data_IF_569704697120
#
_entry.id   IF_569704697120
#
_cell.length_a   1.000
_cell.length_b   1.000
_cell.length_c   1.000
_cell.angle_alpha   90.00
_cell.angle_beta   90.00
_cell.angle_gamma   90.00
#
_symmetry.space_group_name_H-M   'P 1'
#
loop_
_entity.id
_entity.type
_entity.pdbx_description
1 polymer ?
#
# COMPACT_ATOMS: atom_id res chain seq x y z
N UNK A 1 15.75 2.98 -10.70
CA UNK A 1 15.12 1.67 -10.61
C UNK A 1 14.07 1.61 -9.86
N UNK A 2 14.48 2.05 -8.27
CA UNK A 2 13.87 1.41 -7.20
C UNK A 2 12.11 1.82 -7.28
N UNK A 3 11.81 3.59 -7.49
CA UNK A 3 11.21 4.23 -8.06
C UNK A 3 10.09 3.82 -8.79
N UNK A 4 10.27 3.41 -9.90
CA UNK A 4 9.56 2.62 -11.35
C UNK A 4 8.97 1.48 -10.59
N UNK A 5 10.14 0.39 -9.80
CA UNK A 5 9.70 -1.03 -9.18
C UNK A 5 8.40 -0.50 -8.12
N UNK A 6 8.49 0.46 -7.25
CA UNK A 6 7.61 0.83 -5.98
C UNK A 6 6.53 1.30 -6.69
N UNK A 7 6.44 2.31 -8.25
CA UNK A 7 5.29 2.98 -8.69
C UNK A 7 4.50 1.90 -9.21
N UNK A 8 5.25 0.80 -10.30
CA UNK A 8 4.37 -0.33 -11.13
C UNK A 8 4.24 -1.51 -9.34
N UNK A 9 4.53 -1.45 -8.19
CA UNK A 9 3.40 -1.83 -7.59
C UNK A 9 2.48 -1.11 -6.89
N UNK A 10 2.37 -0.16 -7.12
CA UNK A 10 1.24 0.83 -6.40
C UNK A 10 0.00 1.14 -7.36
N UNK A 11 0.80 1.08 -8.97
CA UNK A 11 -0.29 1.59 -9.47
C UNK A 11 -1.26 0.63 -10.13
N UNK A 12 -1.15 -0.43 -10.51
CA UNK A 12 -1.71 -1.83 -10.08
C UNK A 12 -3.27 -1.32 -8.95
N UNK A 13 -2.25 -1.21 -7.63
CA UNK A 13 -3.87 -0.98 -6.27
C UNK A 13 -5.23 -0.44 -7.36
N UNK A 14 -5.19 0.75 -7.59
CA UNK A 14 -6.14 1.67 -7.69
C UNK A 14 -6.95 1.52 -9.08
N UNK A 15 -6.44 0.15 -10.00
CA UNK A 15 -7.18 -0.08 -10.87
C UNK A 15 -7.32 -1.99 -10.87
N UNK A 16 -7.15 -2.02 -9.95
CA UNK A 16 -6.75 -3.50 -9.75
C UNK A 16 -7.98 -4.18 -8.83
N UNK A 17 -8.02 -3.07 -7.80
CA UNK A 17 -9.22 -3.54 -6.05
C UNK A 17 -10.27 -2.77 -6.54
N UNK A 18 -11.21 -3.40 -6.07
CA UNK A 18 -12.65 -2.99 -6.31
C UNK A 18 -12.74 -1.87 -5.03
N UNK A 19 -12.54 -0.50 -5.42
CA UNK A 19 -12.53 0.56 -4.93
C UNK A 19 -13.50 0.90 -3.59
N UNK A 20 -14.51 0.45 -3.62
CA UNK A 20 -15.63 0.09 -2.81
C UNK A 20 -15.15 -1.11 -1.57
N UNK A 21 -14.49 -2.19 -2.60
CA UNK A 21 -14.13 -3.00 -0.92
C UNK A 21 -12.68 -2.28 0.15
N UNK A 22 -12.01 -1.73 -1.08
CA UNK A 22 -11.00 -1.53 -0.39
C UNK A 22 -11.60 -0.09 0.80
N UNK A 23 -12.21 0.65 0.28
CA UNK A 23 -13.15 1.80 2.02
C UNK A 23 -13.64 0.77 2.95
N UNK A 24 -14.40 -0.26 2.41
CA UNK A 24 -14.72 -1.42 3.78
C UNK A 24 -13.43 -1.80 4.41
N UNK A 25 -12.44 -1.94 4.19
CA UNK A 25 -11.22 -2.75 4.59
C UNK A 25 -10.60 -1.70 5.29
N UNK A 26 -11.02 -1.48 6.81
CA UNK A 26 -10.55 -0.45 8.11
C UNK A 26 -9.35 -1.14 8.36
N UNK A 27 -8.18 -0.48 8.34
CA UNK A 27 -6.80 -0.76 9.14
C UNK A 27 -6.90 -2.16 10.86
N UNK A 28 -7.68 -1.30 11.00
CA UNK A 28 -7.87 -1.94 12.90
C UNK A 28 -8.63 -3.45 12.49
N UNK A 29 -9.48 -3.97 11.20
CA UNK A 29 -10.11 -4.91 10.81
C UNK A 29 -9.00 -6.54 10.59
N UNK A 30 -9.53 -7.52 11.20
CA UNK A 30 -8.69 -9.14 11.03
C UNK A 30 -8.27 -8.95 9.34
N UNK A 31 -9.43 -8.86 8.69
CA UNK A 31 -9.04 -8.89 7.40
C UNK A 31 -8.00 -8.29 6.61
N UNK A 32 -7.66 -6.57 7.20
CA UNK A 32 -6.36 -6.34 6.64
C UNK A 32 -5.67 -6.49 7.13
N UNK A 33 -5.42 -7.05 8.65
CA UNK A 33 -4.02 -7.62 8.91
C UNK A 33 -3.41 -9.34 8.44
N UNK A 34 -4.76 -9.92 8.37
CA UNK A 34 -4.60 -11.44 7.37
C UNK A 34 -4.17 -10.59 5.54
N UNK A 35 -4.18 -10.00 5.53
CA UNK A 35 -3.37 -8.84 4.27
C UNK A 35 -1.83 -8.96 4.35
N UNK A 36 -1.28 -8.98 5.41
CA UNK A 36 0.41 -8.97 6.10
C UNK A 36 0.33 -7.53 5.96
N UNK A 37 -0.26 -6.30 6.01
CA UNK A 37 -0.13 -5.30 5.56
C UNK A 37 0.66 -4.65 6.88
N UNK A 38 2.07 -3.75 7.05
CA UNK A 38 2.10 -3.50 8.08
C UNK A 38 1.22 -2.29 8.57
N UNK A 39 1.53 -2.18 9.89
CA UNK A 39 0.86 -1.05 10.31
C UNK A 39 2.09 0.05 10.39
N UNK A 40 1.19 1.24 9.54
CA UNK A 40 1.97 2.45 8.94
C UNK A 40 2.42 3.35 10.19
N UNK A 41 3.51 3.34 10.65
CA UNK A 41 3.90 4.33 11.87
C UNK A 41 3.45 5.93 11.06
N UNK A 42 2.69 6.74 11.56
CA UNK A 42 2.21 8.38 11.40
C UNK A 42 3.71 8.75 11.97
N UNK A 43 4.25 9.57 10.86
CA UNK A 43 5.10 10.35 11.84
C UNK A 43 4.62 11.86 11.96
N UNK A 44 5.37 12.71 12.68
CA UNK A 44 5.11 14.06 12.74
C UNK A 44 5.02 14.82 11.53
N UNK A 45 4.16 15.77 11.02
CA UNK A 45 3.99 16.48 9.91
C UNK A 45 3.54 18.15 10.01
N UNK A 46 4.15 18.82 9.60
CA UNK A 46 3.64 20.30 9.45
C UNK A 46 2.32 20.68 8.76
N UNK A 47 1.90 20.22 7.78
CA UNK A 47 0.60 20.20 7.32
C UNK A 47 -0.80 19.38 8.20
N UNK A 48 -1.89 19.49 8.02
CA UNK A 48 -2.88 18.47 8.18
C UNK A 48 -2.82 17.47 7.81
N UNK A 49 -2.95 16.42 8.85
CA UNK A 49 -2.69 15.01 8.34
C UNK A 49 -3.88 14.65 8.04
N UNK A 50 -4.43 13.75 6.53
CA UNK A 50 -5.10 13.39 6.04
C UNK A 50 -5.78 12.30 6.75
N UNK A 51 -6.53 12.35 7.28
CA UNK A 51 -7.24 10.72 7.85
C UNK A 51 -7.00 9.71 7.18
N UNK A 52 -6.53 9.09 7.52
CA UNK A 52 -6.31 7.52 6.69
C UNK A 52 -7.00 6.75 7.52
N UNK A 53 -8.67 6.02 6.92
CA UNK A 53 -9.27 5.89 7.44
C UNK A 53 -9.65 4.09 6.88
N UNK A 54 -8.91 4.25 5.70
CA UNK A 54 -9.15 2.74 5.17
C UNK A 54 -7.67 2.46 4.26
N UNK A 55 -7.68 1.19 3.84
CA UNK A 55 -6.84 0.94 3.08
C UNK A 55 -6.33 1.34 1.42
N UNK A 56 -7.46 1.98 1.04
CA UNK A 56 -7.62 2.56 0.04
C UNK A 56 -7.02 3.77 0.19
N UNK A 57 -7.03 4.85 1.21
CA UNK A 57 -6.46 6.36 0.93
C UNK A 57 -4.60 5.79 1.79
N UNK A 58 -4.87 4.68 2.02
CA UNK A 58 -3.20 4.46 2.54
C UNK A 58 -2.27 4.26 1.21
N UNK A 59 -2.83 3.53 0.45
CA UNK A 59 -2.73 2.93 -1.02
C UNK A 59 -2.49 4.15 -1.37
N UNK A 60 -3.41 5.20 -1.89
CA UNK A 60 -2.84 6.15 -2.46
C UNK A 60 -2.25 7.17 -2.28
N UNK A 61 -1.58 7.43 -1.06
CA UNK A 61 -0.83 8.39 0.31
C UNK A 61 0.47 7.85 -0.51
N UNK A 62 0.68 6.12 -0.23
CA UNK A 62 1.85 5.29 -0.32
C UNK A 62 2.43 6.05 -2.02
N UNK A 63 1.19 5.69 -2.79
CA UNK A 63 1.56 5.94 -4.24
C UNK A 63 1.83 7.30 -4.56
N UNK A 64 1.17 8.04 -4.32
CA UNK A 64 1.24 9.45 -4.61
C UNK A 64 2.56 9.72 -3.90
N UNK A 65 3.47 9.35 -3.12
CA UNK A 65 4.78 9.63 -2.42
C UNK A 65 5.77 8.54 -3.62
N UNK A 66 5.24 7.89 -3.69
CA UNK A 66 6.50 6.84 -4.75
C UNK A 66 6.32 7.97 -6.09
N UNK A 67 5.39 7.97 -6.49
CA UNK A 67 5.06 8.38 -7.96
C UNK A 67 5.93 9.75 -7.65
N UNK A 68 5.66 10.63 -6.62
CA UNK A 68 7.17 12.16 -7.16
C UNK A 68 8.12 11.95 -6.26
N UNK A 69 8.48 10.91 -6.12
CA UNK A 69 10.12 10.80 -5.57
C UNK A 69 10.10 11.13 -4.23
N UNK A 70 9.26 10.81 -3.31
CA UNK A 70 8.99 11.92 -2.00
C UNK A 70 9.28 10.42 -1.22
N UNK A 71 10.37 9.73 -1.25
CA UNK A 71 11.04 8.82 -0.24
C UNK A 71 12.73 8.91 -0.53
N UNK A 72 12.75 8.36 0.95
CA UNK A 72 14.53 8.55 1.29
C UNK A 72 14.59 7.32 1.97
N UNK A 73 16.21 6.55 1.64
CA UNK A 73 16.37 5.50 1.79
C UNK A 73 16.82 5.78 3.60
N UNK A 74 16.99 5.03 4.70
CA UNK A 74 17.48 5.07 6.21
C UNK A 74 18.41 4.27 6.50
N UNK A 75 19.88 4.58 6.85
CA UNK A 75 20.64 4.38 7.84
C UNK A 75 19.94 3.76 8.97
N UNK A 76 20.34 3.12 10.05
CA UNK A 76 19.99 2.67 11.40
C UNK A 76 20.17 4.11 12.50
N UNK A 77 20.54 4.79 12.42
CA UNK A 77 20.78 5.73 12.81
C UNK A 77 19.50 6.79 12.96
N UNK A 78 19.31 6.82 11.36
CA UNK A 78 17.91 8.35 10.90
C UNK A 78 16.64 7.46 11.23
N UNK A 79 16.27 6.50 10.67
CA UNK A 79 15.40 5.35 11.23
C UNK A 79 15.21 5.39 12.91
N UNK A 80 16.18 5.17 13.27
CA UNK A 80 15.89 5.40 15.10
C UNK A 80 15.69 6.58 15.92
N UNK A 81 16.31 7.83 15.05
CA UNK A 81 15.91 9.15 15.28
C UNK A 81 14.05 9.41 14.82
N UNK A 82 13.83 9.20 13.76
CA UNK A 82 12.34 9.21 13.38
C UNK A 82 11.42 8.06 14.32
N UNK A 83 11.78 6.95 14.04
CA UNK A 83 10.90 6.01 15.27
C UNK A 83 11.61 5.82 16.72
N UNK A 84 10.91 6.51 17.42
CA UNK A 84 11.64 6.57 18.76
C UNK A 84 11.17 5.77 19.35
N UNK A 85 9.93 4.71 18.62
CA UNK A 85 9.06 3.47 19.32
C UNK A 85 9.18 2.06 18.19
N UNK A 86 9.01 0.85 18.62
CA UNK A 86 9.11 0.08 18.27
C UNK A 86 10.21 -1.06 17.97
N UNK A 87 10.26 -2.23 16.97
CA UNK A 87 11.55 -2.13 16.91
C UNK A 87 12.64 -1.82 15.79
N UNK A 88 13.64 -2.23 16.37
CA UNK A 88 14.60 -1.62 15.25
C UNK A 88 14.52 -2.79 14.55
N UNK A 89 15.33 -2.91 12.69
CA UNK A 89 15.60 -4.21 12.23
C UNK A 89 17.48 -3.89 12.87
N UNK A 90 17.99 -5.80 12.56
CA UNK A 90 18.92 -6.14 13.17
C UNK A 90 19.85 -6.10 11.79
N UNK A 91 20.57 -4.87 11.27
CA UNK A 91 21.29 -4.33 10.46
C UNK A 91 22.53 -3.68 10.60
N UNK A 92 23.72 -3.61 9.83
CA UNK A 92 24.39 -2.88 10.34
C UNK A 92 24.57 -1.39 9.92
N UNK A 93 25.36 -0.70 10.35
CA UNK A 93 25.33 0.76 10.43
C UNK A 93 25.22 1.43 8.87
N UNK A 94 26.00 0.50 8.06
CA UNK A 94 26.53 1.13 6.42
C UNK A 94 25.75 0.63 5.91
N UNK A 95 24.02 -0.37 6.45
CA UNK A 95 23.20 -1.30 5.20
C UNK A 95 21.68 -0.03 5.62
N UNK A 96 20.84 -0.19 4.84
CA UNK A 96 19.77 0.16 4.34
C UNK A 96 18.82 -0.42 5.74
N UNK A 97 18.67 0.07 6.31
CA UNK A 97 17.63 -0.01 7.65
C UNK A 97 16.14 0.42 7.42
N UNK A 98 15.81 1.14 6.67
CA UNK A 98 14.47 1.39 6.16
C UNK A 98 14.28 2.49 4.69
N UNK A 99 12.87 2.75 5.09
CA UNK A 99 12.71 3.38 4.20
C UNK A 99 11.58 4.79 4.62
N UNK A 100 11.48 6.06 4.28
CA UNK A 100 10.56 6.81 4.73
C UNK A 100 9.91 7.05 3.28
N UNK A 101 8.77 7.51 3.20
CA UNK A 101 7.59 8.08 2.31
C UNK A 101 7.20 9.31 3.02
N UNK A 102 7.07 10.14 1.87
CA UNK A 102 5.96 11.87 2.51
C UNK A 102 5.42 11.79 1.26
N UNK A 103 4.24 12.62 1.66
CA UNK A 103 3.62 13.44 0.53
C UNK A 103 3.21 15.02 1.02
N UNK A 104 3.34 15.82 0.19
CA UNK A 104 3.42 16.81 0.33
C UNK A 104 1.70 17.42 -0.25
N UNK A 105 1.50 18.95 0.19
CA UNK A 105 0.46 19.18 -0.75
C UNK A 105 1.17 20.35 -1.33
N UNK A 106 0.55 20.70 -3.64
CA UNK A 106 0.70 21.12 -4.03
C UNK A 106 0.98 22.51 -3.63
N UNK A 107 0.44 23.28 -3.32
CA UNK A 107 0.25 24.40 -3.22
C UNK A 107 1.26 25.29 -2.14
N UNK A 108 1.05 24.43 -0.84
CA UNK A 108 2.19 25.16 0.17
C UNK A 108 3.56 24.23 0.44
N UNK A 109 3.79 23.00 -0.15
CA UNK A 109 4.53 22.22 -0.40
C UNK A 109 5.19 21.59 0.94
N UNK A 110 3.86 22.01 2.01
CA UNK A 110 4.08 21.31 3.40
C UNK A 110 3.70 19.75 3.47
N UNK A 111 4.63 18.95 4.24
CA UNK A 111 4.32 17.58 4.20
C UNK A 111 3.37 17.34 5.05
N UNK A 112 2.52 16.44 4.15
CA UNK A 112 0.93 16.22 4.73
C UNK A 112 0.73 15.46 5.46
N UNK A 113 1.52 14.12 5.03
CA UNK A 113 1.78 12.91 5.72
C UNK A 113 3.00 11.94 5.08
N UNK A 114 3.29 11.42 6.35
CA UNK A 114 4.68 10.53 6.18
C UNK A 114 4.89 9.64 7.33
N UNK A 115 5.41 8.98 6.47
CA UNK A 115 5.97 7.29 7.36
C UNK A 115 7.08 7.10 7.62
N UNK A 116 7.46 6.32 8.00
CA UNK A 116 8.91 5.27 8.13
C UNK A 116 8.67 3.44 8.33
N UNK A 117 9.20 2.78 7.03
CA UNK A 117 8.89 1.59 7.29
C UNK A 117 11.02 0.98 7.94
N UNK A 118 10.86 0.18 9.04
CA UNK A 118 12.19 -0.21 8.45
C UNK A 118 12.11 -1.92 7.55
N UNK A 119 13.53 -2.08 7.22
CA UNK A 119 13.76 -3.14 6.29
C UNK A 119 12.61 -4.10 6.23
N UNK A 120 12.45 -5.08 7.49
CA UNK A 120 11.56 -6.09 7.51
C UNK A 120 10.01 -5.60 7.54
N UNK A 121 9.25 -4.64 7.67
CA UNK A 121 7.87 -4.11 7.61
C UNK A 121 8.19 -3.74 6.11
N UNK A 122 9.28 -3.15 5.09
CA UNK A 122 9.04 -2.65 4.05
C UNK A 122 8.69 -4.38 3.38
N UNK A 123 9.61 -5.40 3.42
CA UNK A 123 9.91 -6.67 2.94
C UNK A 123 8.06 -6.95 2.97
N UNK A 124 7.45 -7.05 4.57
CA UNK A 124 6.06 -7.72 4.63
C UNK A 124 5.09 -7.14 4.27
N UNK A 125 5.41 -5.92 3.58
CA UNK A 125 4.31 -4.62 2.60
C UNK A 125 4.10 -5.07 1.27
N UNK A 126 5.56 -5.46 0.97
CA UNK A 126 6.13 -5.46 -0.65
C UNK A 126 5.50 -7.29 -0.38
N UNK A 127 5.36 -8.13 0.50
CA UNK A 127 5.17 -9.81 0.45
C UNK A 127 3.31 -9.83 0.21
N UNK A 128 2.98 -8.79 1.31
CA UNK A 128 1.44 -8.59 1.05
C UNK A 128 1.03 -8.07 0.10
N UNK A 129 1.77 -7.13 -1.01
CA UNK A 129 1.41 -6.64 -2.18
C UNK A 129 1.31 -7.86 -2.93
N UNK A 130 2.47 -8.77 -3.10
CA UNK A 130 2.35 -9.79 -4.06
C UNK A 130 1.63 -10.48 -3.75
N UNK A 131 0.76 -10.99 -2.90
CA UNK A 131 -0.25 -11.83 -2.47
C UNK A 131 -0.96 -11.67 -2.95
N UNK A 132 -1.61 -10.29 -2.85
CA UNK A 132 -2.83 -9.74 -3.26
C UNK A 132 -2.98 -9.79 -4.65
N UNK A 133 -1.85 -9.44 -5.24
CA UNK A 133 -1.47 -9.37 -7.13
C UNK A 133 -1.26 -11.06 -7.54
N UNK A 134 -1.23 -11.97 -6.80
CA UNK A 134 -1.84 -13.45 -6.66
C UNK A 134 -2.75 -13.59 -6.61
N UNK A 135 -3.26 -13.53 -5.45
CA UNK A 135 -4.84 -13.22 -5.78
C UNK A 135 -6.06 -13.30 -6.60
N UNK A 136 -5.32 -11.92 -7.50
CA UNK A 136 -6.78 -11.72 -8.06
C UNK A 136 -6.11 -11.92 -9.49
N UNK A 137 -5.35 -13.16 -9.91
CA UNK A 137 -4.83 -14.09 -11.30
C UNK A 137 -6.07 -15.12 -10.67
N UNK A 138 -6.09 -15.37 -9.39
CA UNK A 138 -7.76 -16.47 -9.10
C UNK A 138 -8.80 -15.72 -8.89
N UNK A 139 -9.10 -14.33 -8.98
CA UNK A 139 -10.16 -13.90 -8.96
C UNK A 139 -10.29 -13.62 -10.62
N UNK A 140 -9.69 -13.22 -11.12
CA UNK A 140 -10.07 -12.74 -12.68
C UNK A 140 -10.30 -13.62 -13.34
N UNK A 141 -9.80 -15.34 -12.97
CA UNK A 141 -10.61 -16.54 -13.47
C UNK A 141 -11.95 -16.56 -12.85
N UNK A 142 -12.20 -16.59 -11.14
CA UNK A 142 -13.34 -16.96 -11.04
C UNK A 142 -14.19 -15.65 -11.51
N UNK A 143 -14.35 -14.37 -12.15
CA UNK A 143 -14.75 -13.20 -12.04
C UNK A 143 -15.55 -13.69 -14.13
N UNK A 144 -14.04 -14.14 -14.38
CA UNK A 144 -14.55 -14.70 -16.26
C UNK A 144 -14.93 -16.12 -15.72
N UNK A 145 -15.64 -16.81 -15.02
CA UNK A 145 -16.25 -18.24 -14.79
C UNK A 145 -17.83 -17.64 -14.94
N UNK A 146 -17.86 -16.70 -13.94
CA UNK A 146 -19.24 -16.23 -13.34
C UNK A 146 -19.77 -15.48 -14.64
N UNK A 147 -18.63 -14.69 -15.38
CA UNK A 147 -19.21 -14.40 -16.54
C UNK A 147 -20.25 -15.20 -17.33
N UNK A 148 -19.43 -15.66 -17.57
CA UNK A 148 -19.69 -17.23 -18.82
C UNK A 148 -20.86 -17.56 -18.68
N UNK A 149 -20.97 -17.69 -17.09
CA UNK A 149 -21.87 -18.38 -16.64
C UNK A 149 -23.32 -17.76 -16.52
N UNK A 150 -23.69 -16.36 -16.59
CA UNK A 150 -24.65 -15.58 -16.77
C UNK A 150 -24.96 -15.40 -18.06
N UNK A 151 -23.93 -15.71 -19.21
CA UNK A 151 -24.30 -15.46 -20.55
C UNK A 151 -24.88 -16.78 -21.11
N UNK A 152 -24.34 -17.67 -20.73
CA UNK A 152 -25.01 -18.68 -20.55
C UNK A 152 -26.25 -18.65 -20.51
N UNK A 153 -26.74 -18.32 -19.27
CA UNK A 153 -28.02 -18.41 -18.39
C UNK A 153 -29.09 -17.24 -19.75
N UNK A 154 -28.02 -15.92 -20.08
CA UNK A 154 -28.71 -15.26 -21.26
C UNK A 154 -29.36 -15.93 -22.07
N UNK A 155 -28.35 -16.60 -22.77
CA UNK A 155 -28.86 -17.38 -24.36
C UNK A 155 -29.67 -18.37 -24.02
N UNK A 156 -29.66 -19.33 -22.55
CA UNK A 156 -30.80 -20.16 -22.82
C UNK A 156 -32.16 -19.41 -22.59
N UNK A 157 -32.05 -18.37 -22.14
CA UNK A 157 -33.62 -17.47 -21.60
C UNK A 157 -34.05 -16.74 -23.11
N UNK A 158 -33.16 -16.86 -23.61
CA UNK A 158 -33.34 -16.12 -25.42
C UNK A 158 -33.41 -17.11 -26.43
N UNK A 159 -33.38 -18.32 -25.99
CA UNK A 159 -33.95 -19.26 -27.10
C UNK A 159 -35.17 -20.46 -26.85
N UNK A 160 -35.41 -19.75 -25.88
CA UNK A 160 -37.04 -20.46 -24.77
C UNK A 160 -37.92 -19.53 -24.81
#
# INVERSE_FOLDING_TARGET
MINTFLAVVAHPWDQLLDKEKLKELKFESGAFKECGFPVFPSLPVEGKQPEVGDAHELLRLLRNGMAHGNMEILDLKTLRRLRQRGPLPRVKESEIAGLRIWNRLPDTMAVTWCTALDIYELRRALDGMMQLCQKRSLWQEDVRVLQDQRDAERRARRAS
#
